data_IF_958891548838
#
_entry.id   IF_958891548838
#
_cell.length_a   1.000
_cell.length_b   1.000
_cell.length_c   1.000
_cell.angle_alpha   90.00
_cell.angle_beta   90.00
_cell.angle_gamma   90.00
#
_symmetry.space_group_name_H-M   'P 1'
#
loop_
_entity.id
_entity.type
_entity.pdbx_description
1 polymer ?
#
# COMPACT_ATOMS: atom_id res chain seq x y z
N UNK A 1 -15.73 17.70 -4.01
CA UNK A 1 -16.97 18.22 -2.69
C UNK A 1 -17.69 18.87 -2.51
N UNK A 2 -16.93 19.43 -2.10
CA UNK A 2 -17.06 20.95 -0.96
C UNK A 2 -17.55 22.16 -1.78
N UNK A 3 -17.23 22.45 -2.53
CA UNK A 3 -17.44 23.39 -3.95
C UNK A 3 -18.35 22.79 -4.74
N UNK A 4 -18.86 22.17 -4.97
CA UNK A 4 -20.41 21.04 -5.98
C UNK A 4 -21.41 21.29 -4.92
N UNK A 5 -21.43 21.15 -3.42
CA UNK A 5 -22.07 20.82 -2.52
C UNK A 5 -22.71 22.06 -2.15
N UNK A 6 -21.81 23.38 -2.02
CA UNK A 6 -21.79 24.86 -1.89
C UNK A 6 -22.68 25.56 -2.72
N UNK A 7 -22.61 25.36 -5.04
CA UNK A 7 -22.92 25.85 -5.36
C UNK A 7 -24.27 25.26 -5.65
N UNK A 8 -24.16 24.05 -6.19
CA UNK A 8 -25.42 23.54 -6.24
C UNK A 8 -26.41 23.28 -5.00
N UNK A 9 -26.27 23.45 -3.55
CA UNK A 9 -27.06 23.82 -2.85
C UNK A 9 -27.77 22.60 -2.13
N UNK A 10 -26.91 21.38 -2.33
CA UNK A 10 -27.07 20.31 -2.20
C UNK A 10 -26.64 20.05 -0.27
N UNK A 11 -27.99 19.30 0.14
CA UNK A 11 -28.14 19.05 1.69
C UNK A 11 -27.15 18.02 1.88
N UNK A 12 -26.19 18.13 2.24
CA UNK A 12 -24.86 17.19 2.77
C UNK A 12 -25.07 16.04 3.22
N UNK A 13 -26.07 16.04 4.08
CA UNK A 13 -26.37 15.01 5.12
C UNK A 13 -27.49 13.58 4.38
N UNK A 14 -28.15 14.31 3.06
CA UNK A 14 -28.62 13.40 2.18
C UNK A 14 -28.07 12.51 1.28
N UNK A 15 -26.85 12.67 0.99
CA UNK A 15 -25.42 12.71 0.50
C UNK A 15 -25.28 11.40 1.15
N UNK A 16 -25.14 10.67 2.43
CA UNK A 16 -24.93 9.68 3.08
C UNK A 16 -26.02 8.52 3.19
N UNK A 17 -27.14 9.37 2.91
CA UNK A 17 -28.45 8.42 2.38
C UNK A 17 -28.57 7.92 1.16
N UNK A 18 -28.06 8.33 0.13
CA UNK A 18 -27.61 8.08 -1.13
C UNK A 18 -27.19 6.74 -0.91
N UNK A 19 -27.95 5.69 -2.13
CA UNK A 19 -27.75 4.07 -2.38
C UNK A 19 -26.27 4.31 -2.71
N UNK A 20 -26.04 5.28 -4.02
CA UNK A 20 -24.70 4.87 -4.57
C UNK A 20 -23.20 5.25 -3.39
N UNK A 21 -24.32 6.20 -2.72
CA UNK A 21 -23.03 6.18 -1.38
C UNK A 21 -22.54 5.04 -0.24
N UNK A 22 -23.80 4.68 -0.11
CA UNK A 22 -23.44 3.24 0.76
C UNK A 22 -22.80 2.72 0.26
N UNK A 23 -23.53 1.73 -1.29
CA UNK A 23 -22.80 1.37 -2.42
C UNK A 23 -21.06 1.36 -2.07
N UNK A 24 -20.85 2.72 -2.41
CA UNK A 24 -19.44 2.76 -2.66
C UNK A 24 -19.12 2.90 -1.85
N UNK A 25 -19.24 3.09 -0.06
CA UNK A 25 -18.66 2.81 0.96
C UNK A 25 -18.34 1.60 1.41
N UNK A 26 -19.33 0.99 1.19
CA UNK A 26 -19.23 -1.27 1.38
C UNK A 26 -18.20 -1.15 0.15
N UNK A 27 -18.16 -0.69 -1.08
CA UNK A 27 -16.53 -1.11 -1.68
C UNK A 27 -15.71 -0.73 -1.25
N UNK A 28 -15.51 0.21 -0.85
CA UNK A 28 -14.38 1.21 -0.16
C UNK A 28 -13.63 0.01 1.08
N UNK A 29 -14.96 -0.18 2.12
CA UNK A 29 -14.45 -0.89 3.01
C UNK A 29 -13.91 -2.44 2.97
N UNK A 30 -15.13 -3.11 1.55
CA UNK A 30 -14.72 -4.23 1.01
C UNK A 30 -12.63 -4.38 0.98
N UNK A 31 -12.52 -3.29 -0.04
CA UNK A 31 -10.94 -3.14 -0.61
C UNK A 31 -10.10 -3.04 0.30
N UNK A 32 -10.20 -2.25 1.35
CA UNK A 32 -9.88 -1.85 2.28
C UNK A 32 -9.24 -2.91 3.55
N UNK A 33 -10.24 -3.85 3.44
CA UNK A 33 -10.26 -5.02 4.17
C UNK A 33 -9.46 -5.73 3.04
N UNK A 34 -9.56 -6.12 2.36
CA UNK A 34 -8.28 -6.87 1.17
C UNK A 34 -7.22 -6.59 1.64
N UNK A 35 -6.71 -4.85 1.29
CA UNK A 35 -5.81 -4.60 1.42
C UNK A 35 -4.20 -4.61 2.49
N UNK A 36 -5.79 -4.28 3.78
CA UNK A 36 -4.82 -4.88 5.13
C UNK A 36 -4.82 -6.36 5.38
N UNK A 37 -5.43 -7.49 4.81
CA UNK A 37 -5.33 -8.68 5.25
C UNK A 37 -3.80 -8.49 4.70
N UNK A 38 -3.34 -8.47 3.22
CA UNK A 38 -2.36 -8.29 2.62
C UNK A 38 -1.25 -7.39 3.05
N UNK A 39 -1.15 -6.29 3.58
CA UNK A 39 -0.18 -5.67 4.96
C UNK A 39 0.42 -6.40 6.25
N UNK A 40 -0.95 -7.42 6.60
CA UNK A 40 -0.68 -8.07 7.89
C UNK A 40 -0.28 -9.21 7.58
N UNK A 41 -0.27 -10.03 6.34
CA UNK A 41 0.48 -10.90 6.24
C UNK A 41 1.93 -11.02 5.75
N UNK A 42 2.14 -9.63 4.93
CA UNK A 42 3.38 -9.17 4.90
C UNK A 42 4.58 -8.67 6.40
N UNK A 43 3.51 -7.76 6.97
CA UNK A 43 4.17 -8.03 8.49
C UNK A 43 5.10 -8.71 9.11
N UNK A 44 3.57 -9.97 8.97
CA UNK A 44 3.87 -11.07 9.44
C UNK A 44 5.56 -12.17 8.67
N UNK A 45 5.57 -11.81 7.46
CA UNK A 45 6.88 -12.38 7.31
C UNK A 45 7.79 -11.52 6.83
N UNK A 46 7.83 -10.06 7.17
CA UNK A 46 8.66 -9.06 6.93
C UNK A 46 10.17 -9.48 6.86
N UNK A 47 10.69 -10.23 7.86
CA UNK A 47 12.04 -10.85 7.98
C UNK A 47 12.61 -11.58 6.91
N UNK A 48 11.95 -12.49 6.63
CA UNK A 48 12.08 -13.64 5.90
C UNK A 48 12.24 -12.78 4.48
N UNK A 49 11.00 -11.92 4.13
CA UNK A 49 11.43 -10.96 3.20
C UNK A 49 12.67 -10.10 2.73
N UNK A 50 12.87 -9.45 3.87
CA UNK A 50 14.25 -8.84 4.42
C UNK A 50 15.28 -9.71 3.77
N UNK A 51 15.85 -10.69 4.58
CA UNK A 51 16.46 -12.02 4.14
C UNK A 51 16.98 -12.14 2.79
N UNK A 52 15.81 -12.55 2.81
CA UNK A 52 15.77 -13.30 1.05
C UNK A 52 16.09 -11.93 -0.16
N UNK A 53 15.40 -11.14 0.15
CA UNK A 53 15.68 -9.37 -0.63
C UNK A 53 17.44 -9.07 -0.24
N UNK A 54 18.08 -9.44 0.99
CA UNK A 54 19.27 -8.60 1.60
C UNK A 54 20.25 -10.03 0.61
N UNK A 55 19.79 -11.40 0.87
CA UNK A 55 21.07 -12.50 0.32
C UNK A 55 20.70 -12.57 -1.01
N UNK A 56 19.78 -12.18 -1.93
CA UNK A 56 20.08 -11.87 -3.82
C UNK A 56 21.18 -10.22 -3.85
N UNK A 57 20.74 -9.32 -3.19
CA UNK A 57 21.33 -7.90 -3.11
C UNK A 57 22.75 -8.05 -2.65
N UNK A 58 23.40 -9.00 -1.76
CA UNK A 58 24.54 -9.07 -1.69
C UNK A 58 25.47 -9.85 -2.67
N UNK A 59 24.92 -10.64 -3.15
CA UNK A 59 25.02 -11.25 -4.63
C UNK A 59 25.67 -10.46 -6.12
N UNK A 60 24.11 -9.93 -6.09
CA UNK A 60 23.98 -9.13 -7.30
C UNK A 60 23.38 -8.02 -6.76
N UNK A 61 24.21 -7.20 -6.72
CA UNK A 61 23.69 -5.74 -6.18
C UNK A 61 22.80 -4.77 -7.31
N UNK A 62 22.95 -5.51 -8.33
CA UNK A 62 22.79 -4.27 -9.55
C UNK A 62 20.94 -4.72 -9.96
N UNK A 63 20.76 -6.39 -8.94
CA UNK A 63 18.72 -6.74 -9.09
C UNK A 63 18.27 -5.61 -7.73
N UNK A 64 19.22 -4.66 -7.37
CA UNK A 64 18.17 -3.74 -6.03
C UNK A 64 17.13 -2.93 -7.04
N UNK A 65 16.79 -2.67 -8.48
CA UNK A 65 15.67 -2.24 -9.15
C UNK A 65 14.34 -3.34 -9.10
N UNK A 66 14.85 -4.63 -8.86
CA UNK A 66 14.10 -6.10 -9.33
C UNK A 66 13.62 -6.01 -7.94
N UNK A 67 14.37 -6.26 -7.16
CA UNK A 67 13.93 -6.25 -5.86
C UNK A 67 12.82 -5.35 -5.22
N UNK A 68 13.20 -4.10 -5.27
CA UNK A 68 12.22 -3.35 -4.97
C UNK A 68 11.13 -3.20 -5.81
N UNK A 69 11.12 -3.75 -6.92
CA UNK A 69 9.78 -3.88 -8.16
C UNK A 69 9.02 -4.40 -7.09
N UNK A 70 9.64 -6.05 -7.01
CA UNK A 70 8.55 -6.74 -6.17
C UNK A 70 8.22 -6.79 -4.98
N UNK A 71 9.22 -6.50 -4.35
CA UNK A 71 8.90 -6.18 -2.85
C UNK A 71 8.07 -4.83 -2.51
N UNK A 72 7.70 -4.19 -3.94
CA UNK A 72 6.69 -3.05 -3.48
C UNK A 72 5.24 -3.57 -3.74
N UNK A 73 5.32 -4.28 -4.52
CA UNK A 73 4.03 -5.39 -5.37
C UNK A 73 3.49 -5.90 -3.74
N UNK A 74 4.42 -6.69 -3.28
CA UNK A 74 4.17 -7.52 -2.31
C UNK A 74 3.43 -6.02 -1.30
N UNK A 75 4.26 -5.50 -0.52
CA UNK A 75 3.79 -4.62 0.50
C UNK A 75 2.48 -3.63 0.31
N UNK A 76 2.65 -3.33 -1.21
CA UNK A 76 1.26 -2.75 -1.54
C UNK A 76 1.38 -1.18 -1.03
N UNK A 77 2.81 -0.84 -0.90
CA UNK A 77 3.12 0.06 0.10
C UNK A 77 4.69 0.77 -1.07
N UNK A 78 4.75 1.55 -1.52
CA UNK A 78 5.99 1.79 -2.52
C UNK A 78 6.77 2.52 -1.31
N UNK A 79 6.78 3.12 -0.23
CA UNK A 79 6.58 3.88 0.53
C UNK A 79 7.05 3.20 2.07
N UNK A 80 6.83 2.39 2.30
CA UNK A 80 7.06 0.99 3.21
C UNK A 80 8.31 0.11 2.94
N UNK A 81 8.41 -0.09 2.19
CA UNK A 81 9.45 -1.04 1.36
C UNK A 81 10.67 -0.33 0.84
N UNK A 82 10.47 1.11 0.22
CA UNK A 82 11.51 1.43 0.61
C UNK A 82 12.41 1.98 1.58
N UNK A 83 11.54 2.29 2.88
CA UNK A 83 12.02 1.99 4.25
C UNK A 83 12.50 0.91 4.73
N UNK A 84 11.96 -0.28 4.18
CA UNK A 84 12.57 -1.77 4.81
C UNK A 84 13.40 -2.11 4.18
N UNK A 85 13.63 -1.80 2.36
CA UNK A 85 14.94 -2.21 2.33
C UNK A 85 15.98 -1.52 1.65
N UNK A 86 15.74 -0.04 1.54
CA UNK A 86 17.11 0.85 1.44
C UNK A 86 18.11 0.88 2.21
N UNK A 87 17.88 1.00 3.66
CA UNK A 87 19.09 0.24 4.97
C UNK A 87 19.68 -0.76 4.43
N UNK A 88 19.45 -1.77 3.85
CA UNK A 88 19.99 -2.66 3.68
C UNK A 88 20.71 -3.03 2.36
N UNK A 89 20.18 -2.14 1.02
CA UNK A 89 20.64 -1.87 -0.31
C UNK A 89 22.18 -1.27 0.15
N UNK A 90 22.06 -0.42 1.07
CA UNK A 90 23.12 1.10 1.62
C UNK A 90 23.78 0.51 2.59
N UNK A 91 23.92 -0.71 3.08
CA UNK A 91 24.77 -1.46 3.70
C UNK A 91 26.01 -2.45 2.93
N UNK A 92 25.03 -2.89 1.85
CA UNK A 92 25.86 -3.85 0.96
C UNK A 92 26.49 -2.83 -0.21
N UNK A 93 26.19 -1.49 -0.51
CA UNK A 93 26.82 -0.91 -0.90
C UNK A 93 28.38 0.38 -0.61
#
# INVERSE_FOLDING_TARGET
>A
ATLISITCKIDTGEVLNASTFKSGMSACVCVLGVAWLGDTFVKAHISDIQAVAGDLLHNYPWLLAVVLFFAATLLYSQAATTKALMPAALLLG
#
